data_IF_861965474613
#
_entry.id   IF_861965474613
#
_cell.length_a   1.000
_cell.length_b   1.000
_cell.length_c   1.000
_cell.angle_alpha   90.00
_cell.angle_beta   90.00
_cell.angle_gamma   90.00
#
_symmetry.space_group_name_H-M   'P 1'
#
loop_
_entity.id
_entity.type
_entity.pdbx_description
1 polymer ?
#
# COMPACT_ATOMS: atom_id res chain seq x y z
N UNK A 1 -7.39 -15.53 -6.95
CA UNK A 1 -7.12 -14.87 -6.45
C UNK A 1 -5.76 -14.26 -5.70
N UNK A 2 -4.94 -15.15 -5.16
CA UNK A 2 -3.50 -14.77 -4.89
C UNK A 2 -2.59 -14.06 -5.62
N UNK A 3 -2.76 -13.88 -7.13
CA UNK A 3 -2.13 -12.96 -8.06
C UNK A 3 -2.76 -11.44 -8.33
N UNK A 4 -3.94 -11.70 -7.78
CA UNK A 4 -4.86 -9.94 -7.30
C UNK A 4 -4.20 -9.43 -5.62
N UNK A 5 -4.07 -10.17 -5.32
CA UNK A 5 -3.91 -10.11 -3.33
C UNK A 5 -2.54 -9.16 -3.48
N UNK A 6 -1.24 -10.25 -4.48
CA UNK A 6 0.15 -9.98 -4.93
C UNK A 6 0.23 -8.44 -4.98
N UNK A 7 -1.19 -8.04 -6.19
CA UNK A 7 -0.75 -6.77 -7.51
C UNK A 7 -0.99 -5.63 -6.13
N UNK A 8 -1.87 -5.87 -5.37
CA UNK A 8 -2.32 -4.86 -4.05
C UNK A 8 -1.30 -4.53 -3.56
N UNK A 9 -0.46 -5.40 -2.91
CA UNK A 9 0.92 -6.09 -1.83
C UNK A 9 2.19 -4.68 -2.74
N UNK A 10 2.15 -5.54 -4.10
CA UNK A 10 3.11 -4.49 -4.71
C UNK A 10 2.85 -3.28 -5.20
N UNK A 11 1.31 -2.88 -5.53
CA UNK A 11 1.03 -1.51 -5.81
C UNK A 11 1.24 -0.47 -4.10
N UNK A 12 0.93 -1.51 -3.20
CA UNK A 12 1.18 -0.92 -1.94
C UNK A 12 2.62 -0.02 -1.32
N UNK A 13 3.25 -1.20 -1.37
CA UNK A 13 5.19 -0.80 -1.76
C UNK A 13 5.56 0.12 -2.51
N UNK A 14 5.14 0.07 -3.46
CA UNK A 14 5.79 1.10 -5.07
C UNK A 14 4.98 2.62 -4.33
N UNK A 15 3.79 2.94 -3.68
CA UNK A 15 3.14 4.47 -3.44
C UNK A 15 3.67 4.53 -2.22
N UNK A 16 4.28 3.41 -1.04
CA UNK A 16 4.91 3.69 -0.37
C UNK A 16 6.78 4.45 -0.14
N UNK A 17 7.18 3.68 -1.62
CA UNK A 17 8.47 4.17 -1.65
C UNK A 17 8.36 5.31 -2.30
N UNK A 18 7.70 6.05 -2.86
CA UNK A 18 7.50 7.15 -4.09
C UNK A 18 7.21 8.23 -2.89
N UNK A 19 6.41 8.05 -1.90
CA UNK A 19 5.73 8.99 -1.07
C UNK A 19 7.32 9.09 0.11
N UNK A 20 8.45 8.07 0.12
CA UNK A 20 9.66 8.59 0.75
C UNK A 20 10.73 9.15 -0.38
N UNK A 21 10.38 8.62 -1.71
CA UNK A 21 11.07 9.81 -2.18
C UNK A 21 10.87 11.48 -2.34
N UNK A 22 9.85 11.57 -2.56
CA UNK A 22 8.81 12.91 -2.63
C UNK A 22 9.33 13.61 -1.33
N UNK A 23 9.32 13.31 -0.48
CA UNK A 23 9.41 13.73 1.01
C UNK A 23 10.88 14.04 0.98
N UNK A 24 12.17 13.02 1.16
CA UNK A 24 13.18 13.39 0.56
C UNK A 24 13.49 14.78 -0.43
N UNK A 25 12.82 14.78 -1.87
CA UNK A 25 13.00 15.91 -2.74
C UNK A 25 12.44 17.28 -2.04
N UNK A 26 11.12 17.27 -1.57
CA UNK A 26 10.66 18.63 -0.24
C UNK A 26 11.59 18.86 0.30
N UNK A 27 12.15 18.39 1.27
CA UNK A 27 13.65 18.50 1.90
C UNK A 27 14.30 18.75 1.33
N UNK A 28 15.36 18.61 0.15
CA UNK A 28 16.13 19.72 -0.72
C UNK A 28 15.49 20.97 -1.22
N UNK A 29 14.33 21.02 -1.58
CA UNK A 29 13.70 22.34 -2.25
C UNK A 29 14.23 23.19 -0.70
N UNK A 30 13.80 22.45 0.34
CA UNK A 30 13.35 23.41 1.49
C UNK A 30 15.13 23.80 1.98
N UNK A 31 16.21 22.92 2.07
CA UNK A 31 17.09 23.11 2.19
C UNK A 31 18.36 23.85 1.74
N UNK A 32 17.71 23.79 -0.12
CA UNK A 32 17.85 24.95 -1.18
C UNK A 32 17.71 25.83 -1.59
N UNK A 33 16.55 26.48 0.07
CA UNK A 33 16.30 28.02 -0.40
C UNK A 33 15.46 28.54 -1.00
N UNK A 34 14.41 27.81 -2.04
CA UNK A 34 13.69 27.73 -2.98
C UNK A 34 12.57 28.62 -2.78
N UNK A 35 12.00 29.21 -1.19
CA UNK A 35 11.06 30.11 -0.69
C UNK A 35 11.84 30.71 0.66
N UNK A 36 11.31 31.91 0.78
CA UNK A 36 11.48 32.06 1.94
C UNK A 36 11.30 31.22 3.15
N UNK A 37 12.17 31.37 4.00
CA UNK A 37 11.87 30.59 5.59
C UNK A 37 10.44 30.11 6.14
N UNK A 38 9.62 30.83 5.98
CA UNK A 38 8.32 30.67 7.15
C UNK A 38 7.51 29.91 5.59
N UNK A 39 7.45 29.95 4.41
CA UNK A 39 6.87 29.65 3.33
C UNK A 39 7.29 27.75 2.81
N UNK A 40 8.72 27.22 3.11
CA UNK A 40 9.71 26.31 3.01
C UNK A 40 8.93 25.76 4.08
N UNK A 41 8.90 26.04 5.61
CA UNK A 41 8.23 25.58 6.64
C UNK A 41 6.99 24.75 6.35
N UNK A 42 6.15 25.42 6.08
CA UNK A 42 4.49 25.39 5.85
C UNK A 42 4.51 24.39 4.64
N UNK A 43 4.86 24.32 3.96
CA UNK A 43 5.12 23.15 2.55
C UNK A 43 5.63 22.24 3.24
N UNK A 44 6.82 21.99 3.73
CA UNK A 44 6.93 20.98 4.17
C UNK A 44 6.37 20.24 5.80
N UNK A 45 5.83 21.00 6.36
CA UNK A 45 4.72 20.60 7.32
C UNK A 45 3.50 19.81 6.49
N UNK A 46 2.97 20.59 5.60
CA UNK A 46 1.58 20.31 4.34
C UNK A 46 2.43 19.04 3.86
N UNK A 47 3.45 18.73 3.50
CA UNK A 47 3.90 17.86 2.80
C UNK A 47 3.50 16.43 3.60
N UNK A 48 4.03 16.55 4.64
CA UNK A 48 4.22 15.49 5.85
C UNK A 48 3.00 15.06 6.14
N UNK A 49 2.14 15.99 6.48
CA UNK A 49 0.26 15.57 6.93
C UNK A 49 -0.53 14.97 5.57
N UNK A 50 0.18 15.49 3.82
CA UNK A 50 -0.59 14.72 2.69
C UNK A 50 0.25 13.32 2.79
N UNK A 51 1.79 12.69 3.54
CA UNK A 51 2.36 11.63 3.26
C UNK A 51 1.65 11.36 4.21
N UNK A 52 1.23 11.66 5.64
CA UNK A 52 0.51 10.46 6.55
C UNK A 52 -0.84 10.12 5.80
N UNK A 53 -1.69 11.11 5.04
CA UNK A 53 -3.15 10.60 4.90
C UNK A 53 -2.94 9.20 3.66
N UNK A 54 -2.07 10.08 2.92
CA UNK A 54 -1.70 8.98 2.14
C UNK A 54 -1.05 7.35 2.01
N UNK A 55 -0.67 7.25 3.35
CA UNK A 55 -0.48 6.57 3.93
C UNK A 55 -1.19 5.29 4.52
N UNK A 56 -2.13 6.04 5.41
CA UNK A 56 -3.09 5.55 5.97
C UNK A 56 -4.11 5.36 4.69
N UNK A 57 -4.04 5.93 3.84
CA UNK A 57 -4.81 5.51 2.43
C UNK A 57 -4.65 3.83 2.18
N UNK A 58 -3.76 3.95 1.85
CA UNK A 58 -2.85 2.61 0.58
C UNK A 58 -2.91 1.52 1.86
N UNK A 59 -2.95 1.86 3.13
CA UNK A 59 -3.07 0.43 4.24
C UNK A 59 -4.50 -0.28 3.97
N UNK A 60 -5.28 0.13 3.18
CA UNK A 60 -6.47 -0.36 3.02
C UNK A 60 -6.24 -1.56 1.56
N UNK A 61 -5.37 -1.15 0.58
CA UNK A 61 -4.48 -2.54 -0.69
C UNK A 61 -3.91 -3.24 0.29
N UNK A 62 -3.38 -3.42 1.87
CA UNK A 62 -3.19 -4.28 2.33
C UNK A 62 -4.46 -5.09 2.73
N UNK A 63 -5.13 -4.43 3.53
CA UNK A 63 -6.27 -5.03 3.62
C UNK A 63 -7.14 -5.99 2.98
N UNK A 64 -7.63 -5.38 1.60
CA UNK A 64 -7.96 -6.03 0.49
C UNK A 64 -7.16 -7.30 0.09
N UNK A 65 -5.85 -7.33 0.29
CA UNK A 65 -4.92 -8.30 -0.58
C UNK A 65 -4.88 -9.25 0.38
N UNK A 66 -5.29 -8.94 1.80
CA UNK A 66 -5.51 -10.34 3.00
C UNK A 66 -6.61 -11.14 2.41
N UNK A 67 -7.02 -10.10 2.64
CA UNK A 67 -9.06 -10.28 2.35
C UNK A 67 -8.85 -11.76 1.23
N UNK A 68 -8.29 -10.89 0.06
CA UNK A 68 -8.47 -12.04 -1.32
C UNK A 68 -7.63 -13.09 -1.18
N UNK A 69 -6.45 -13.26 -0.35
CA UNK A 69 -5.44 -14.34 0.06
C UNK A 69 -6.22 -15.60 1.02
N UNK A 70 -7.12 -14.80 1.93
CA UNK A 70 -7.70 -15.72 2.54
C UNK A 70 -8.99 -16.35 1.68
N UNK A 71 -9.77 -15.83 1.62
CA UNK A 71 -10.71 -16.34 0.35
C UNK A 71 -9.68 -17.17 -1.05
N UNK A 72 -8.97 -17.28 -1.01
CA UNK A 72 -8.61 -17.32 -2.02
C UNK A 72 -7.64 -19.18 -1.63
N UNK A 73 -7.42 -19.22 -0.48
CA UNK A 73 -7.38 -20.71 1.04
C UNK A 73 -8.52 -20.95 0.63
N UNK A 74 -9.82 -20.10 1.61
CA UNK A 74 -10.77 -21.00 1.49
C UNK A 74 -11.88 -21.74 0.31
N UNK A 75 -11.23 -21.27 -0.79
CA UNK A 75 -11.67 -21.67 -1.83
C UNK A 75 -11.02 -23.19 -2.48
N UNK A 76 -9.49 -23.15 -2.15
CA UNK A 76 -8.99 -24.32 -2.17
C UNK A 76 -9.04 -25.41 -1.50
N UNK A 77 -9.21 -24.64 0.12
CA UNK A 77 -10.02 -26.01 0.68
C UNK A 77 -11.09 -26.43 0.59
N UNK A 78 -12.43 -26.38 0.36
CA UNK A 78 -13.56 -26.57 -0.41
C UNK A 78 -13.18 -27.62 -1.47
N UNK A 79 -12.45 -26.62 -2.49
CA UNK A 79 -12.37 -27.63 -3.67
C UNK A 79 -11.51 -29.27 -3.31
N UNK A 80 -10.52 -29.03 -2.29
CA UNK A 80 -10.32 -30.40 -1.82
C UNK A 80 -10.88 -31.27 -1.52
N UNK A 81 -12.20 -30.87 -0.75
CA UNK A 81 -12.79 -31.33 0.67
C UNK A 81 -14.10 -32.51 -0.53
N UNK A 82 -14.25 -31.18 -1.57
CA UNK A 82 -15.22 -31.70 -2.85
C UNK A 82 -14.51 -33.15 -3.63
N UNK A 83 -13.32 -32.85 -4.05
CA UNK A 83 -12.34 -33.71 -4.62
C UNK A 83 -12.38 -35.09 -3.79
N UNK A 84 -12.14 -34.48 -2.54
CA UNK A 84 -12.26 -36.11 -1.77
C UNK A 84 -13.42 -36.66 -1.24
N UNK A 85 -14.36 -35.80 -1.23
CA UNK A 85 -16.04 -36.74 -1.41
C UNK A 85 -16.41 -37.77 -2.59
N UNK A 86 -16.35 -37.17 -3.37
CA UNK A 86 -16.17 -37.96 -4.42
C UNK A 86 -15.64 -39.12 -5.16
N UNK A 87 -14.04 -38.90 -4.96
CA UNK A 87 -13.00 -40.25 -4.60
C UNK A 87 -13.13 -41.56 -3.74
N UNK A 88 -14.50 -40.86 -2.46
CA UNK A 88 -14.98 -41.74 -1.46
C UNK A 88 -16.14 -42.25 -2.03
N UNK A 89 -16.69 -41.94 -3.20
CA UNK A 89 -18.50 -41.99 -3.87
C UNK A 89 -18.09 -43.45 -4.91
#
# INVERSE_FOLDING_TARGET
>A
MHKAAGKLTEAKEKIDDKLDALERYVEGLVKDGYTTRKGSQAFEESFKEFKRGAKETIEGLEGMGKFLTNAAKAYEELDQDLANGVKKG
#
